data_IF_132031770868
#
_entry.id   IF_132031770868
#
_cell.length_a   1.000
_cell.length_b   1.000
_cell.length_c   1.000
_cell.angle_alpha   90.00
_cell.angle_beta   90.00
_cell.angle_gamma   90.00
#
_symmetry.space_group_name_H-M   'P 1'
#
loop_
_entity.id
_entity.type
_entity.pdbx_description
1 polymer ?
#
# COMPACT_ATOMS: atom_id res chain seq x y z
N UNK A 1 -25.41 -19.01 -8.94
CA UNK A 1 -23.85 -19.30 -9.83
C UNK A 1 -23.52 -20.19 -8.54
N UNK A 2 -22.99 -21.76 -9.09
CA UNK A 2 -22.02 -22.61 -8.09
C UNK A 2 -20.56 -22.57 -8.19
N UNK A 3 -20.10 -21.79 -6.83
CA UNK A 3 -18.86 -21.81 -6.56
C UNK A 3 -18.10 -23.10 -6.84
N UNK A 4 -17.28 -23.64 -7.99
CA UNK A 4 -16.64 -24.69 -8.65
C UNK A 4 -15.19 -24.46 -7.40
N UNK A 5 -15.13 -25.53 -6.70
CA UNK A 5 -13.61 -25.34 -5.76
C UNK A 5 -12.87 -26.52 -6.34
N UNK A 6 -11.55 -26.31 -7.50
CA UNK A 6 -10.97 -27.47 -8.12
C UNK A 6 -10.07 -27.92 -7.12
N UNK A 7 -9.27 -28.57 -6.85
CA UNK A 7 -8.12 -29.06 -5.72
C UNK A 7 -7.17 -29.40 -6.66
N UNK A 8 -5.87 -28.67 -6.65
CA UNK A 8 -4.67 -29.05 -7.64
C UNK A 8 -3.98 -29.90 -7.07
N UNK A 9 -3.05 -31.14 -7.22
CA UNK A 9 -2.03 -31.81 -7.13
C UNK A 9 -1.15 -31.55 -7.58
N UNK A 10 0.02 -31.47 -7.15
CA UNK A 10 1.16 -31.86 -8.19
C UNK A 10 1.56 -33.28 -8.12
N UNK A 11 1.18 -33.91 -9.00
CA UNK A 11 2.08 -35.27 -9.31
C UNK A 11 2.82 -35.55 -9.72
N UNK A 12 4.16 -35.28 -9.02
CA UNK A 12 5.39 -35.11 -9.63
C UNK A 12 6.20 -36.65 -9.14
N UNK A 13 7.40 -36.97 -9.99
CA UNK A 13 8.47 -37.55 -8.93
C UNK A 13 8.87 -36.84 -8.10
N UNK A 14 9.63 -37.92 -7.25
CA UNK A 14 10.80 -36.97 -6.47
C UNK A 14 11.44 -36.10 -6.61
N UNK A 15 12.43 -36.49 -7.62
CA UNK A 15 13.61 -35.89 -8.52
C UNK A 15 12.63 -34.99 -8.73
N UNK A 16 11.69 -34.84 -9.49
CA UNK A 16 11.42 -33.49 -9.98
C UNK A 16 10.74 -32.61 -8.49
N UNK A 17 10.39 -32.77 -7.96
CA UNK A 17 9.78 -31.94 -6.76
C UNK A 17 11.14 -31.64 -5.77
N UNK A 18 12.32 -32.72 -5.84
CA UNK A 18 13.34 -31.85 -4.83
C UNK A 18 14.23 -30.49 -6.07
N UNK A 19 13.81 -30.90 -7.29
CA UNK A 19 14.04 -29.66 -8.48
C UNK A 19 13.51 -28.50 -8.54
N UNK A 20 12.60 -29.13 -8.34
CA UNK A 20 11.32 -27.64 -8.36
C UNK A 20 11.74 -26.56 -7.17
N UNK A 21 11.97 -27.35 -5.99
CA UNK A 21 12.49 -27.14 -4.63
C UNK A 21 13.85 -26.25 -4.35
N UNK A 22 14.89 -27.00 -5.20
CA UNK A 22 15.88 -26.27 -5.03
C UNK A 22 15.73 -24.72 -6.42
N UNK A 23 15.09 -25.15 -7.19
CA UNK A 23 14.80 -23.76 -8.18
C UNK A 23 13.74 -22.46 -7.54
N UNK A 24 12.88 -23.05 -6.24
CA UNK A 24 11.96 -21.69 -5.56
C UNK A 24 12.81 -21.13 -4.32
N UNK A 25 13.61 -22.06 -3.78
CA UNK A 25 14.56 -21.67 -1.91
C UNK A 25 15.74 -20.91 -3.02
N UNK A 26 16.46 -21.53 -3.73
CA UNK A 26 18.09 -21.32 -3.73
C UNK A 26 18.12 -19.92 -4.69
N UNK A 27 17.11 -20.39 -5.99
CA UNK A 27 16.79 -19.22 -6.57
C UNK A 27 16.34 -18.25 -6.77
N UNK A 28 14.93 -18.51 -6.87
CA UNK A 28 13.69 -17.41 -6.93
C UNK A 28 13.85 -16.69 -5.46
N UNK A 29 13.31 -17.22 -5.11
CA UNK A 29 13.28 -16.41 -3.32
C UNK A 29 14.19 -15.12 -3.16
N UNK A 30 15.65 -16.10 -3.30
CA UNK A 30 16.68 -14.96 -3.37
C UNK A 30 16.95 -13.53 -3.94
N UNK A 31 15.96 -14.52 -4.99
CA UNK A 31 15.80 -13.50 -6.56
C UNK A 31 15.53 -12.16 -6.20
N UNK A 32 13.94 -12.29 -5.78
CA UNK A 32 12.71 -11.29 -5.28
C UNK A 32 13.05 -10.85 -4.23
N UNK A 33 14.34 -11.29 -3.28
CA UNK A 33 14.53 -10.78 -1.99
C UNK A 33 15.69 -9.37 -2.33
N UNK A 34 16.70 -9.80 -3.65
CA UNK A 34 17.55 -9.32 -4.25
C UNK A 34 16.47 -8.00 -4.62
N UNK A 35 15.75 -8.06 -5.98
CA UNK A 35 15.36 -7.07 -6.57
C UNK A 35 14.21 -5.97 -5.13
N UNK A 36 13.69 -6.69 -4.30
CA UNK A 36 13.00 -5.64 -3.40
C UNK A 36 14.18 -5.03 -2.63
N UNK A 37 15.59 -5.36 -2.12
CA UNK A 37 16.76 -4.21 -1.74
C UNK A 37 16.97 -3.30 -3.11
N UNK A 38 17.04 -3.91 -4.35
CA UNK A 38 17.57 -2.93 -5.67
C UNK A 38 16.52 -2.01 -6.06
N UNK A 39 15.34 -1.87 -5.89
CA UNK A 39 13.77 -0.95 -6.00
C UNK A 39 14.15 0.27 -4.94
N UNK A 40 14.84 -0.52 -3.35
CA UNK A 40 14.80 0.75 -2.65
C UNK A 40 15.94 1.65 -2.24
N UNK A 41 17.14 0.97 -3.59
CA UNK A 41 18.18 2.05 -4.02
C UNK A 41 18.31 2.62 -5.29
N UNK A 42 16.50 2.32 -5.96
CA UNK A 42 16.76 3.13 -7.09
C UNK A 42 16.73 4.80 -6.94
N UNK A 43 17.60 5.20 -7.82
CA UNK A 43 17.39 6.92 -7.60
C UNK A 43 16.05 7.13 -8.07
N UNK A 44 15.50 6.71 -8.92
CA UNK A 44 13.69 6.99 -8.69
C UNK A 44 13.22 6.83 -7.57
N UNK A 45 13.35 6.18 -6.64
CA UNK A 45 12.96 5.70 -5.32
C UNK A 45 12.19 6.80 -4.87
N UNK A 46 12.36 7.73 -4.47
CA UNK A 46 12.00 9.07 -4.04
C UNK A 46 10.35 9.47 -4.85
N UNK A 47 10.50 9.35 -6.14
CA UNK A 47 9.59 9.93 -6.98
C UNK A 47 8.83 9.05 -7.18
N UNK A 48 8.88 7.41 -6.92
CA UNK A 48 7.90 6.61 -7.01
C UNK A 48 7.00 6.50 -5.43
N UNK A 49 7.69 6.79 -4.70
CA UNK A 49 7.26 7.28 -3.05
C UNK A 49 6.05 8.29 -3.27
N UNK A 50 6.40 9.53 -4.06
CA UNK A 50 5.62 10.71 -3.85
C UNK A 50 4.48 10.64 -4.97
N UNK A 51 4.60 9.68 -5.68
CA UNK A 51 3.69 9.46 -7.00
C UNK A 51 2.58 7.94 -6.54
N UNK A 52 3.04 7.08 -5.52
CA UNK A 52 2.68 5.62 -5.05
C UNK A 52 2.55 4.63 -6.14
N UNK A 53 3.42 4.71 -6.44
CA UNK A 53 3.23 3.54 -8.19
C UNK A 53 4.85 3.48 -8.19
N UNK A 54 5.13 2.05 -8.75
CA UNK A 54 6.39 1.75 -9.32
C UNK A 54 6.57 1.14 -10.61
N UNK A 55 7.05 2.14 -11.47
CA UNK A 55 7.02 1.30 -12.57
C UNK A 55 7.22 -0.21 -12.83
N UNK A 56 6.29 -1.01 -13.93
CA UNK A 56 6.82 -2.27 -13.94
C UNK A 56 7.91 -2.33 -14.50
N UNK A 57 8.35 -1.42 -15.93
CA UNK A 57 9.12 -1.55 -16.41
C UNK A 57 10.57 -1.42 -16.07
N UNK A 58 10.58 -0.58 -15.00
CA UNK A 58 11.56 -0.18 -14.05
C UNK A 58 12.37 -1.43 -13.08
N UNK A 59 11.40 -2.49 -12.58
CA UNK A 59 11.55 -3.46 -12.10
C UNK A 59 11.77 -4.67 -13.01
N UNK A 60 11.43 -4.77 -14.09
CA UNK A 60 11.86 -5.19 -15.13
C UNK A 60 13.34 -5.42 -15.38
N UNK A 61 13.72 -3.65 -15.56
CA UNK A 61 15.40 -3.22 -15.80
C UNK A 61 15.73 -3.67 -14.77
N UNK A 62 15.88 -3.99 -13.68
CA UNK A 62 16.00 -3.88 -12.13
C UNK A 62 16.63 -5.86 -12.32
N UNK A 63 15.83 -6.59 -13.04
CA UNK A 63 15.68 -8.27 -12.99
C UNK A 63 16.54 -8.26 -14.31
N UNK A 64 17.09 -7.46 -15.31
CA UNK A 64 17.64 -8.06 -16.34
C UNK A 64 19.22 -8.68 -16.25
N UNK A 65 19.88 -8.00 -15.56
CA UNK A 65 21.55 -7.94 -15.15
C UNK A 65 21.46 -9.18 -14.30
N UNK A 66 20.61 -9.43 -13.13
CA UNK A 66 20.56 -10.51 -12.34
C UNK A 66 20.28 -11.75 -13.13
N UNK A 67 19.43 -11.61 -14.33
CA UNK A 67 19.49 -13.12 -15.25
C UNK A 67 20.91 -13.70 -15.96
N UNK A 68 21.99 -13.10 -15.72
CA UNK A 68 23.31 -13.41 -16.08
C UNK A 68 24.00 -13.61 -14.64
N UNK A 69 23.22 -13.42 -13.30
CA UNK A 69 24.42 -13.62 -12.44
C UNK A 69 24.42 -15.16 -11.68
N UNK A 70 25.80 -15.93 -11.82
CA UNK A 70 25.68 -16.84 -11.44
C UNK A 70 24.57 -17.72 -10.27
N UNK A 71 24.24 -16.96 -9.63
CA UNK A 71 23.27 -17.51 -8.86
C UNK A 71 21.81 -17.65 -9.43
N UNK A 72 21.56 -16.94 -9.92
CA UNK A 72 20.00 -16.88 -10.84
C UNK A 72 20.21 -17.44 -11.94
N UNK A 73 21.04 -17.67 -12.99
CA UNK A 73 21.17 -18.37 -14.30
C UNK A 73 20.57 -19.35 -14.26
N UNK A 74 20.36 -20.08 -15.82
CA UNK A 74 19.54 -21.32 -16.06
C UNK A 74 18.24 -21.30 -15.60
N UNK A 75 17.36 -20.27 -14.80
CA UNK A 75 16.26 -20.54 -13.79
C UNK A 75 15.38 -20.47 -15.48
N UNK A 76 13.81 -21.10 -15.30
CA UNK A 76 12.95 -20.96 -16.27
C UNK A 76 12.63 -19.26 -16.56
N UNK A 77 12.18 -18.74 -17.69
CA UNK A 77 11.86 -17.33 -18.04
C UNK A 77 10.49 -16.95 -17.07
N UNK A 78 9.64 -17.95 -16.70
CA UNK A 78 8.21 -17.60 -15.85
C UNK A 78 9.47 -17.28 -14.55
N UNK A 79 9.67 -16.94 -13.99
CA UNK A 79 10.90 -16.84 -12.90
C UNK A 79 10.74 -15.84 -12.74
N UNK A 80 11.59 -15.08 -13.30
CA UNK A 80 12.07 -13.74 -13.72
C UNK A 80 10.85 -12.79 -13.18
N UNK A 81 10.03 -13.55 -14.35
CA UNK A 81 8.52 -12.85 -14.91
C UNK A 81 7.80 -12.93 -13.27
N UNK A 82 8.01 -13.77 -12.82
CA UNK A 82 7.26 -14.05 -11.35
C UNK A 82 8.32 -13.25 -10.26
N UNK A 83 9.09 -13.49 -10.31
CA UNK A 83 9.98 -12.28 -9.45
C UNK A 83 9.62 -10.99 -9.63
N UNK A 84 9.60 -10.60 -10.88
CA UNK A 84 9.54 -9.14 -11.09
C UNK A 84 7.96 -8.64 -10.64
N UNK A 85 6.85 -9.40 -11.07
CA UNK A 85 5.50 -9.02 -10.85
C UNK A 85 5.43 -8.87 -9.04
N UNK A 86 6.13 -10.29 -8.15
CA UNK A 86 5.89 -10.17 -7.16
C UNK A 86 6.50 -8.30 -6.19
N UNK A 87 7.51 -8.40 -6.99
CA UNK A 87 8.08 -6.99 -6.06
C UNK A 87 7.62 -5.78 -6.55
N UNK A 88 6.98 -5.76 -8.23
CA UNK A 88 5.60 -4.69 -8.42
C UNK A 88 4.82 -4.70 -7.73
N UNK A 89 3.83 -5.58 -7.20
CA UNK A 89 3.00 -5.93 -5.93
C UNK A 89 2.68 -5.89 -5.26
N UNK A 90 4.22 -6.22 -4.52
CA UNK A 90 4.61 -5.76 -3.26
C UNK A 90 4.83 -4.24 -2.67
N UNK A 91 5.84 -3.52 -3.99
CA UNK A 91 6.00 -2.09 -3.50
C UNK A 91 4.32 -0.93 -4.23
N UNK A 92 3.72 -1.45 -4.57
CA UNK A 92 2.45 -1.09 -5.97
C UNK A 92 1.92 -0.70 -4.04
N UNK A 93 1.22 -1.72 -3.84
CA UNK A 93 0.93 -1.79 -2.05
C UNK A 93 0.89 -1.05 -1.26
N UNK A 94 2.25 -1.39 -0.98
CA UNK A 94 3.18 -0.44 0.13
C UNK A 94 3.25 1.37 -0.21
N UNK A 95 3.48 1.53 -1.63
CA UNK A 95 3.68 2.78 -1.74
C UNK A 95 2.63 3.36 -1.68
N UNK A 96 1.07 2.53 -2.34
CA UNK A 96 0.04 3.19 -1.95
C UNK A 96 -0.65 3.84 -0.98
N UNK A 97 0.42 2.73 0.29
CA UNK A 97 -0.24 2.82 1.53
C UNK A 97 0.42 4.01 2.12
N UNK A 98 1.85 4.42 1.46
CA UNK A 98 2.76 5.22 2.39
C UNK A 98 1.80 6.73 1.47
N UNK A 99 1.44 6.80 0.31
CA UNK A 99 1.03 7.92 -0.14
C UNK A 99 0.14 8.18 0.89
N UNK A 100 -0.81 7.47 1.13
CA UNK A 100 -2.42 7.69 1.65
C UNK A 100 -2.07 8.05 3.14
N UNK A 101 -0.95 7.42 3.76
CA UNK A 101 -0.66 8.46 5.11
C UNK A 101 -0.17 9.25 4.79
N UNK A 102 0.52 10.10 3.73
CA UNK A 102 1.32 11.01 3.85
C UNK A 102 -0.01 11.95 3.68
N UNK A 103 -0.62 11.80 3.01
CA UNK A 103 -1.96 12.51 2.62
C UNK A 103 -2.90 13.05 4.28
N UNK A 104 -3.15 12.08 4.77
CA UNK A 104 -3.48 12.15 5.78
C UNK A 104 -3.13 12.81 7.48
N UNK A 105 -1.94 13.29 7.07
CA UNK A 105 -0.71 14.04 7.87
C UNK A 105 -0.77 14.98 7.50
N UNK A 106 -0.44 15.53 6.05
CA UNK A 106 -0.76 16.66 5.45
C UNK A 106 -1.94 17.04 5.85
N UNK A 107 -3.01 16.62 6.06
CA UNK A 107 -4.13 17.60 5.99
C UNK A 107 -4.54 17.65 7.20
N UNK A 108 -4.09 16.44 8.37
CA UNK A 108 -4.18 16.68 9.75
C UNK A 108 -3.52 18.11 10.21
N UNK A 109 -2.30 18.24 9.83
CA UNK A 109 -1.35 19.51 10.38
C UNK A 109 -1.72 20.48 8.99
N UNK A 110 -2.13 20.62 8.19
CA UNK A 110 -3.26 21.93 7.79
C UNK A 110 -4.24 22.05 8.60
N UNK A 111 -4.93 21.40 9.34
CA UNK A 111 -5.75 21.32 9.92
C UNK A 111 -5.78 22.08 11.50
N UNK A 112 -4.29 21.11 12.04
CA UNK A 112 -3.93 22.31 13.32
C UNK A 112 -3.46 23.44 13.32
N UNK A 113 -2.91 24.32 11.50
CA UNK A 113 -2.37 25.46 11.37
C UNK A 113 -3.72 26.08 11.61
N UNK A 114 -5.10 25.88 10.89
CA UNK A 114 -5.79 26.62 11.02
C UNK A 114 -6.62 26.36 12.11
N UNK A 115 -7.07 25.79 12.46
CA UNK A 115 -8.21 25.61 14.02
C UNK A 115 -7.28 26.36 15.04
N UNK A 116 -8.11 27.26 15.82
CA UNK A 116 -8.07 27.91 16.82
C UNK A 116 -9.20 27.86 17.71
N UNK A 117 -8.88 28.17 18.86
CA UNK A 117 -10.45 28.19 19.99
C UNK A 117 -11.10 29.57 20.00
N UNK A 118 -12.14 29.69 20.14
CA UNK A 118 -12.90 30.40 20.24
C UNK A 118 -12.72 31.69 20.60
N UNK A 119 -11.83 31.63 21.61
CA UNK A 119 -11.05 32.82 22.71
C UNK A 119 -9.96 33.35 21.74
N UNK A 120 -9.46 32.68 21.15
CA UNK A 120 -8.10 33.25 20.38
C UNK A 120 -8.69 33.67 18.42
N UNK A 121 -9.77 32.81 18.31
CA UNK A 121 -11.09 33.92 17.37
C UNK A 121 -11.37 34.63 17.23
N UNK A 122 -12.09 35.43 18.69
CA UNK A 122 -12.37 36.22 18.96
C UNK A 122 -10.86 37.29 19.19
N UNK A 123 -10.15 37.52 20.02
CA UNK A 123 -9.07 38.10 19.68
C UNK A 123 -8.37 38.45 18.71
N UNK A 124 -8.46 37.79 17.82
CA UNK A 124 -7.77 38.25 15.96
C UNK A 124 -9.14 38.56 15.16
N UNK A 125 -10.13 38.44 15.77
CA UNK A 125 -11.16 39.32 14.62
C UNK A 125 -11.14 40.69 15.12
N UNK A 126 -11.33 41.03 16.26
CA UNK A 126 -11.42 41.97 17.34
C UNK A 126 -13.34 41.70 17.61
N UNK A 127 -13.96 41.27 16.93
CA UNK A 127 -15.20 40.97 16.87
C UNK A 127 -15.60 39.64 17.68
N UNK A 128 -17.12 40.07 18.41
CA UNK A 128 -17.98 38.73 18.73
C UNK A 128 -17.56 37.64 18.11
N UNK A 129 -18.37 36.61 18.71
CA UNK A 129 -18.43 34.86 18.42
C UNK A 129 -19.62 35.39 17.26
N UNK A 130 -20.70 35.66 17.65
CA UNK A 130 -21.85 35.71 16.85
C UNK A 130 -21.60 36.35 15.64
N UNK A 131 -20.64 37.40 15.47
CA UNK A 131 -20.38 38.06 14.29
C UNK A 131 -19.44 37.05 13.11
N UNK A 132 -18.68 36.29 13.96
CA UNK A 132 -17.76 35.31 12.80
C UNK A 132 -18.86 34.21 12.67
N UNK A 133 -20.01 33.70 13.30
CA UNK A 133 -20.72 32.73 12.93
C UNK A 133 -21.56 33.44 11.74
N UNK A 134 -22.55 34.38 11.85
CA UNK A 134 -23.06 34.90 10.55
C UNK A 134 -21.65 35.24 9.58
N UNK A 135 -21.05 35.56 9.50
CA UNK A 135 -19.90 35.51 8.27
C UNK A 135 -19.78 34.18 8.02
N UNK A 136 -19.47 33.36 8.87
CA UNK A 136 -19.44 31.48 8.50
C UNK A 136 -21.00 31.20 7.97
N UNK A 137 -22.13 31.60 8.15
CA UNK A 137 -23.49 30.84 7.60
C UNK A 137 -23.12 31.89 6.32
N UNK A 138 -22.79 33.48 5.99
CA UNK A 138 -22.70 33.63 4.79
C UNK A 138 -22.01 33.09 3.92
N UNK A 139 -20.51 32.51 4.34
CA UNK A 139 -19.47 32.04 3.32
C UNK A 139 -20.10 30.58 3.10
N UNK A 140 -20.73 30.13 3.79
CA UNK A 140 -21.46 28.32 3.43
C UNK A 140 -22.67 28.67 2.80
N UNK A 141 -23.42 29.89 2.84
CA UNK A 141 -24.56 30.56 1.30
C UNK A 141 -23.94 30.57 0.18
N UNK A 142 -22.63 31.00 -0.17
CA UNK A 142 -21.72 31.71 -1.23
C UNK A 142 -21.10 30.72 -1.56
N UNK A 143 -20.83 29.46 -1.22
CA UNK A 143 -19.85 28.39 -1.61
C UNK A 143 -21.09 27.40 -1.95
N UNK A 144 -22.19 27.47 -1.41
CA UNK A 144 -23.37 26.74 -1.95
C UNK A 144 -23.86 27.23 -3.04
N UNK A 145 -24.04 27.95 -3.45
CA UNK A 145 -24.38 29.25 -4.37
C UNK A 145 -23.17 28.66 -6.09
N UNK A 146 -22.46 28.34 -5.42
CA UNK A 146 -20.66 28.12 -6.15
C UNK A 146 -20.92 27.02 -7.20
N UNK A 147 -21.44 25.83 -6.60
CA UNK A 147 -21.90 24.38 -6.68
C UNK A 147 -22.75 23.99 -8.01
N UNK A 148 -22.66 24.71 -9.51
CA UNK A 148 -23.90 24.52 -10.54
C UNK A 148 -23.13 23.04 -10.85
N UNK A 149 -24.03 22.09 -10.54
CA UNK A 149 -23.64 20.78 -10.99
C UNK A 149 -24.56 19.10 -10.49
N UNK A 150 -25.70 19.49 -10.17
CA UNK A 150 -26.76 18.52 -9.68
C UNK A 150 -28.17 18.93 -10.56
N UNK A 151 -28.22 18.87 -11.75
CA UNK A 151 -29.76 18.94 -12.54
C UNK A 151 -29.98 17.33 -12.52
N UNK A 152 -31.30 17.09 -11.50
CA UNK A 152 -31.94 15.96 -11.78
C UNK A 152 -31.72 14.28 -12.58
N UNK A 153 -31.73 13.53 -11.52
CA UNK A 153 -32.25 12.36 -11.72
C UNK A 153 -33.01 11.79 -9.96
N UNK A 154 -33.59 11.04 -11.18
CA UNK A 154 -34.80 10.85 -9.63
C UNK A 154 -34.57 9.38 -8.63
N UNK A 155 -34.51 9.83 -7.05
CA UNK A 155 -33.91 8.55 -6.11
C UNK A 155 -34.37 7.46 -6.50
N UNK A 156 -33.30 6.69 -6.29
CA UNK A 156 -33.47 5.44 -5.09
C UNK A 156 -32.39 4.93 -4.85
N UNK A 157 -31.82 5.03 -3.19
CA UNK A 157 -30.92 3.93 -2.83
C UNK A 157 -29.51 3.91 -3.04
N UNK A 158 -28.64 5.56 -2.54
CA UNK A 158 -27.34 5.46 -2.50
C UNK A 158 -27.13 6.88 -1.43
N UNK A 159 -27.65 6.76 0.09
CA UNK A 159 -27.87 8.19 0.60
C UNK A 159 -26.53 8.55 1.53
N UNK A 160 -25.98 6.79 1.78
CA UNK A 160 -24.36 7.08 2.70
C UNK A 160 -23.21 7.84 1.82
N UNK A 161 -22.97 7.56 0.55
CA UNK A 161 -21.93 7.95 -0.15
C UNK A 161 -21.86 9.54 -0.58
N UNK A 162 -22.86 9.41 -1.13
CA UNK A 162 -23.03 11.16 -1.64
C UNK A 162 -22.19 12.21 -0.61
N UNK A 163 -22.92 12.06 0.60
CA UNK A 163 -22.95 13.09 1.40
C UNK A 163 -21.37 13.24 1.94
N UNK A 164 -20.74 12.17 1.75
CA UNK A 164 -19.32 12.14 2.08
C UNK A 164 -18.67 12.65 1.15
N UNK A 165 -18.83 12.72 -0.04
CA UNK A 165 -17.74 13.62 -1.33
C UNK A 165 -18.19 15.09 -1.80
N UNK A 166 -19.25 15.20 -1.11
CA UNK A 166 -19.55 17.01 -1.27
C UNK A 166 -18.94 17.15 0.29
N UNK A 167 -19.19 16.69 1.09
CA UNK A 167 -18.06 17.49 2.51
C UNK A 167 -16.84 17.50 2.36
N UNK A 168 -15.79 17.02 1.64
CA UNK A 168 -14.68 16.62 0.86
C UNK A 168 -14.39 17.86 0.20
N UNK A 169 -15.32 18.21 -1.12
CA UNK A 169 -15.37 19.29 -2.07
C UNK A 169 -15.70 20.71 -0.98
N UNK A 170 -16.55 20.56 -0.10
CA UNK A 170 -17.03 21.69 0.97
C UNK A 170 -15.43 22.29 1.41
N UNK A 171 -14.90 21.28 2.42
CA UNK A 171 -13.98 21.05 3.08
C UNK A 171 -12.21 21.89 2.59
N UNK A 172 -12.39 21.50 1.35
CA UNK A 172 -11.27 21.58 -0.02
C UNK A 172 -11.33 23.25 -0.56
N UNK A 173 -12.14 23.61 -0.31
CA UNK A 173 -12.76 25.39 -0.79
C UNK A 173 -12.51 26.01 0.25
N UNK A 174 -12.83 25.27 1.56
CA UNK A 174 -12.82 26.05 2.49
C UNK A 174 -11.36 26.02 3.24
N UNK A 175 -10.63 25.52 2.63
CA UNK A 175 -9.03 25.25 3.22
C UNK A 175 -8.52 26.05 2.41
N UNK A 176 -8.69 26.12 1.02
CA UNK A 176 -8.71 27.16 -0.29
C UNK A 176 -8.84 28.97 -0.33
N UNK A 177 -10.03 29.08 0.33
CA UNK A 177 -10.16 30.44 0.89
C UNK A 177 -9.99 30.99 2.08
N UNK A 178 -9.22 30.14 2.98
CA UNK A 178 -8.81 30.69 4.23
C UNK A 178 -7.33 31.00 4.10
N UNK A 179 -6.51 30.39 2.62
CA UNK A 179 -5.15 30.56 2.24
C UNK A 179 -5.13 32.19 1.38
N UNK A 180 -6.17 32.25 0.59
CA UNK A 180 -6.59 33.56 -0.43
C UNK A 180 -6.86 34.88 0.26
N UNK A 181 -7.85 34.70 1.82
CA UNK A 181 -8.27 35.91 2.51
C UNK A 181 -7.74 36.50 3.13
N UNK A 182 -7.52 37.95 2.96
CA UNK A 182 -6.78 38.27 3.77
C UNK A 182 -7.46 39.05 5.23
N UNK A 183 -8.63 39.53 4.83
CA UNK A 183 -9.61 39.83 5.98
C UNK A 183 -9.78 38.71 6.97
N UNK A 184 -9.32 39.55 8.13
CA UNK A 184 -8.99 39.07 9.51
C UNK A 184 -10.62 38.35 10.37
N UNK A 185 -11.66 38.55 9.98
CA UNK A 185 -12.89 38.29 10.04
C UNK A 185 -13.11 36.83 9.40
N UNK A 186 -13.70 37.29 8.03
CA UNK A 186 -13.60 35.91 7.11
C UNK A 186 -12.28 34.92 7.42
N UNK A 187 -11.20 35.35 7.49
CA UNK A 187 -10.28 34.06 8.24
C UNK A 187 -10.43 33.28 9.08
N UNK A 188 -11.48 33.84 10.50
CA UNK A 188 -11.63 33.53 11.21
C UNK A 188 -13.00 33.06 11.26
N UNK A 189 -13.89 33.26 10.48
CA UNK A 189 -15.30 32.46 10.18
C UNK A 189 -15.02 31.18 9.31
N UNK A 190 -13.85 31.32 8.09
CA UNK A 190 -13.42 30.22 7.88
C UNK A 190 -12.85 28.84 8.78
N UNK A 191 -12.11 29.28 9.46
CA UNK A 191 -11.13 28.95 10.38
C UNK A 191 -12.45 27.91 11.56
N UNK A 192 -13.47 28.58 12.23
CA UNK A 192 -14.68 28.54 12.66
C UNK A 192 -15.77 27.20 12.15
N UNK A 193 -15.43 27.49 10.65
CA UNK A 193 -16.45 26.09 10.06
C UNK A 193 -15.76 24.91 9.71
N UNK A 194 -14.15 25.21 9.50
CA UNK A 194 -13.24 23.90 9.34
C UNK A 194 -12.89 23.52 11.15
N UNK A 195 -13.32 23.83 12.17
CA UNK A 195 -13.32 23.73 13.40
C UNK A 195 -14.33 22.94 13.44
N UNK A 196 -15.50 22.71 12.98
CA UNK A 196 -16.72 22.57 13.69
C UNK A 196 -17.64 21.29 11.99
N UNK A 197 -16.46 20.86 11.19
CA UNK A 197 -16.60 20.13 10.54
C UNK A 197 -17.28 20.64 8.97
N UNK A 198 -17.68 21.62 9.32
CA UNK A 198 -18.21 22.53 7.83
C UNK A 198 -19.41 23.38 8.55
N UNK A 199 -19.54 22.98 9.11
CA UNK A 199 -20.88 23.36 9.90
C UNK A 199 -20.84 25.03 11.11
N UNK A 200 -21.73 25.49 11.34
CA UNK A 200 -22.21 26.82 12.45
C UNK A 200 -22.45 25.92 13.52
N UNK A 201 -22.05 25.55 14.54
CA UNK A 201 -22.18 25.76 16.09
C UNK A 201 -22.22 26.75 16.62
N UNK A 202 -23.86 26.50 17.13
CA UNK A 202 -24.05 27.60 17.93
C UNK A 202 -24.27 27.90 19.36
N UNK A 203 -23.46 26.30 20.05
CA UNK A 203 -23.04 26.13 21.31
C UNK A 203 -21.74 26.62 21.70
N UNK A 204 -21.53 27.57 22.94
CA UNK A 204 -20.86 27.57 23.28
C UNK A 204 -19.75 26.34 23.64
N UNK A 205 -18.20 27.14 23.24
CA UNK A 205 -17.18 25.70 23.02
C UNK A 205 -16.60 25.27 24.36
N UNK A 206 -16.79 24.13 24.74
CA UNK A 206 -15.71 23.56 25.97
C UNK A 206 -14.63 23.81 25.54
N UNK A 207 -13.70 24.38 26.38
CA UNK A 207 -12.01 24.42 26.14
C UNK A 207 -11.22 23.46 26.68
N UNK A 208 -11.86 22.55 27.89
CA UNK A 208 -11.24 21.33 28.23
C UNK A 208 -11.18 20.14 26.84
N UNK A 209 -12.70 20.16 26.52
CA UNK A 209 -12.80 19.14 25.10
C UNK A 209 -12.27 19.25 23.93
N UNK A 210 -12.34 20.52 23.44
CA UNK A 210 -11.10 21.13 22.68
C UNK A 210 -9.47 21.05 22.81
N UNK A 211 -9.17 20.95 23.80
CA UNK A 211 -7.71 20.79 24.32
C UNK A 211 -7.64 19.28 24.16
N UNK A 212 -8.46 18.55 24.49
CA UNK A 212 -8.57 17.46 24.16
C UNK A 212 -8.27 16.86 22.92
N UNK A 213 -9.06 17.53 21.80
CA UNK A 213 -9.68 16.80 20.84
C UNK A 213 -8.22 17.37 20.22
N UNK A 214 -7.65 18.43 19.68
CA UNK A 214 -6.22 18.94 19.22
C UNK A 214 -5.23 17.77 20.23
N UNK A 215 -5.28 17.46 21.60
CA UNK A 215 -3.82 16.44 21.81
C UNK A 215 -4.24 15.41 21.44
N UNK A 216 -5.22 14.79 20.79
CA UNK A 216 -6.29 13.44 20.45
C UNK A 216 -4.92 13.69 18.72
N UNK A 217 -5.28 14.37 17.83
CA UNK A 217 -5.03 15.17 16.57
C UNK A 217 -3.44 14.84 16.29
N UNK A 218 -2.95 15.91 17.62
CA UNK A 218 -1.40 15.75 17.62
C UNK A 218 -1.23 14.20 18.01
N UNK A 219 -1.59 13.45 18.83
CA UNK A 219 -0.63 11.77 18.92
C UNK A 219 -0.74 11.12 17.87
N UNK A 220 -2.12 11.36 17.21
CA UNK A 220 -2.60 10.54 15.75
C UNK A 220 -1.46 11.28 14.66
N UNK A 221 -0.69 12.30 14.92
CA UNK A 221 0.31 12.97 13.66
C UNK A 221 1.54 12.31 14.16
N UNK A 222 1.84 12.41 15.65
CA UNK A 222 2.73 11.28 15.79
C UNK A 222 2.76 9.62 15.06
N UNK A 223 1.90 9.61 15.47
CA UNK A 223 1.80 8.08 14.87
C UNK A 223 1.87 7.63 13.49
N UNK A 224 1.23 8.67 12.37
CA UNK A 224 1.30 8.38 11.57
C UNK A 224 2.94 9.32 11.05
N UNK A 225 4.03 9.42 11.56
CA UNK A 225 5.23 9.91 11.36
C UNK A 225 5.79 8.50 11.66
N UNK A 226 5.47 8.07 12.82
CA UNK A 226 6.15 7.09 12.99
C UNK A 226 5.79 5.65 12.03
N UNK A 227 4.51 5.98 11.18
CA UNK A 227 4.50 4.82 10.77
C UNK A 227 4.68 4.98 9.22
N UNK A 228 4.63 6.27 8.50
CA UNK A 228 6.00 6.86 7.61
C UNK A 228 7.42 6.38 7.52
N UNK A 229 7.96 6.39 8.84
CA UNK A 229 9.24 5.98 8.94
C UNK A 229 9.24 4.34 8.98
N UNK A 230 8.46 4.05 8.82
CA UNK A 230 7.97 2.38 9.22
C UNK A 230 8.96 1.80 7.74
N UNK A 231 9.46 0.41 8.09
CA UNK A 231 10.45 -0.56 7.36
C UNK A 231 9.85 -0.82 6.04
N UNK A 232 10.55 -0.35 4.92
CA UNK A 232 10.77 -1.18 3.74
C UNK A 232 10.09 -2.31 3.47
N UNK A 233 9.61 -2.70 2.29
CA UNK A 233 8.79 -4.18 1.98
C UNK A 233 10.35 -5.35 2.28
N UNK A 234 9.90 -5.88 3.35
CA UNK A 234 11.59 -6.65 3.45
C UNK A 234 11.18 -8.46 2.76
N UNK A 235 12.45 -8.75 2.43
CA UNK A 235 12.40 -10.35 1.89
C UNK A 235 12.15 -11.44 2.70
N UNK A 236 12.12 -12.76 2.28
CA UNK A 236 11.89 -13.74 2.97
C UNK A 236 12.92 -14.27 3.58
N UNK A 237 13.31 -14.68 4.57
CA UNK A 237 14.79 -15.09 4.91
C UNK A 237 14.43 -17.15 5.33
N UNK A 238 15.30 -17.64 4.32
CA UNK A 238 14.81 -18.94 3.96
C UNK A 238 15.61 -19.86 5.34
N UNK A 239 16.87 -19.31 5.72
CA UNK A 239 18.15 -19.93 6.16
C UNK A 239 18.25 -19.80 7.58
N UNK A 240 17.55 -18.45 7.96
CA UNK A 240 17.73 -17.83 9.72
C UNK A 240 18.70 -17.67 9.58
N UNK A 241 19.40 -17.15 8.70
CA UNK A 241 21.20 -16.67 8.95
C UNK A 241 20.77 -15.34 9.85
N UNK A 242 19.80 -14.13 9.52
CA UNK A 242 19.69 -13.17 10.48
C UNK A 242 19.42 -13.44 11.49
N UNK A 243 18.13 -13.96 11.99
CA UNK A 243 18.44 -14.98 13.44
C UNK A 243 19.42 -15.29 13.83
N UNK A 244 20.78 -15.89 13.25
CA UNK A 244 21.46 -16.45 14.08
C UNK A 244 22.63 -15.57 14.23
N UNK A 245 22.61 -14.77 13.18
CA UNK A 245 23.76 -13.45 13.22
C UNK A 245 23.19 -12.89 14.15
N UNK A 246 21.97 -12.21 14.77
CA UNK A 246 21.37 -11.46 15.64
C UNK A 246 21.60 -11.90 17.06
N UNK A 247 21.66 -13.47 17.07
CA UNK A 247 21.17 -14.30 18.51
C UNK A 247 22.98 -14.48 18.86
N UNK A 248 24.12 -14.69 17.89
CA UNK A 248 25.19 -14.20 18.29
C UNK A 248 25.71 -13.28 18.68
N UNK A 249 25.14 -12.06 18.05
CA UNK A 249 25.56 -10.46 18.53
C UNK A 249 24.84 -10.19 19.33
N UNK A 250 24.41 -10.45 20.45
CA UNK A 250 23.18 -10.82 21.28
C UNK A 250 23.85 -11.10 22.53
N UNK A 251 24.55 -12.81 22.35
CA UNK A 251 25.56 -13.21 23.03
C UNK A 251 26.78 -12.58 23.49
N UNK A 252 27.25 -12.23 22.27
CA UNK A 252 28.95 -11.73 22.42
C UNK A 252 29.28 -10.34 23.05
N UNK A 253 27.88 -9.17 22.91
CA UNK A 253 28.08 -7.66 23.52
C UNK A 253 26.24 -7.20 24.12
N UNK A 254 26.19 -6.40 24.86
CA UNK A 254 25.62 -5.43 25.20
C UNK A 254 25.05 -4.66 24.33
N UNK A 255 23.39 -4.22 23.66
CA UNK A 255 23.62 -2.78 23.31
C UNK A 255 23.83 -2.06 23.56
N UNK A 256 24.36 -1.20 22.59
CA UNK A 256 24.67 0.66 22.47
C UNK A 256 23.71 0.93 23.31
N UNK A 257 22.52 1.43 22.82
CA UNK A 257 21.04 1.84 22.82
C UNK A 257 20.42 1.00 23.04
N UNK A 258 18.75 1.74 23.53
CA UNK A 258 17.37 1.17 23.84
C UNK A 258 16.99 0.70 22.15
N UNK A 259 17.62 1.90 20.90
CA UNK A 259 16.61 1.62 19.99
C UNK A 259 17.16 -0.13 19.00
N UNK A 260 19.09 -0.77 19.29
CA UNK A 260 19.20 -1.48 19.28
C UNK A 260 18.77 -2.73 19.86
N UNK A 261 18.60 -2.54 21.15
CA UNK A 261 18.14 -3.35 22.07
C UNK A 261 16.52 -4.20 21.45
N UNK A 262 15.89 -3.25 21.07
CA UNK A 262 14.59 -3.11 20.32
C UNK A 262 14.52 -3.80 18.95
N UNK A 263 15.73 -3.66 18.53
CA UNK A 263 15.93 -4.12 16.90
C UNK A 263 16.53 -5.61 17.00
N UNK A 264 17.09 -5.73 17.78
CA UNK A 264 17.77 -7.36 18.17
C UNK A 264 16.50 -8.47 18.84
N UNK A 265 15.33 -7.52 19.72
CA UNK A 265 14.49 -8.10 20.07
C UNK A 265 13.55 -8.26 19.54
N UNK A 266 13.41 -7.82 18.26
CA UNK A 266 12.19 -8.06 17.38
C UNK A 266 12.50 -8.55 16.23
N UNK A 267 13.76 -9.14 16.30
CA UNK A 267 14.36 -10.22 15.34
C UNK A 267 14.80 -11.66 15.87
N UNK A 268 14.70 -11.46 17.17
CA UNK A 268 14.91 -12.97 18.02
C UNK A 268 13.30 -13.32 18.72
N UNK A 269 12.43 -12.33 18.19
CA UNK A 269 11.50 -12.34 18.72
C UNK A 269 10.21 -13.22 17.56
N UNK A 270 10.68 -12.62 16.48
CA UNK A 270 10.08 -12.55 15.29
C UNK A 270 10.25 -14.45 14.34
N UNK A 271 8.42 -14.52 13.83
CA UNK A 271 8.41 -16.37 13.69
C UNK A 271 9.22 -15.91 12.25
N UNK A 272 10.00 -16.69 11.54
CA UNK A 272 10.72 -16.50 10.65
C UNK A 272 9.78 -16.93 9.11
N UNK A 273 10.18 -16.21 8.46
CA UNK A 273 9.19 -16.36 7.21
C UNK A 273 9.64 -17.19 6.58
N UNK A 274 9.75 -18.64 6.35
CA UNK A 274 10.12 -20.16 6.26
C UNK A 274 9.29 -20.33 4.57
N UNK A 275 8.27 -19.57 4.34
CA UNK A 275 7.45 -19.46 3.09
C UNK A 275 8.37 -19.44 1.78
N UNK A 276 8.38 -20.18 0.95
CA UNK A 276 8.89 -19.75 -0.38
C UNK A 276 8.23 -18.79 -1.49
N UNK A 277 8.37 -17.95 -1.87
CA UNK A 277 7.47 -17.31 -3.12
C UNK A 277 7.13 -17.99 -3.89
N UNK A 278 5.77 -17.88 -4.10
CA UNK A 278 5.26 -18.48 -4.99
C UNK A 278 5.46 -18.26 -6.51
N UNK A 279 5.15 -18.48 -7.59
CA UNK A 279 5.25 -18.41 -9.07
C UNK A 279 4.10 -18.14 -9.42
N UNK A 280 3.75 -17.14 -9.56
CA UNK A 280 2.72 -16.12 -10.02
C UNK A 280 2.49 -16.44 -11.52
N UNK A 281 1.07 -16.09 -11.71
CA UNK A 281 0.74 -16.52 -13.39
C UNK A 281 0.06 -14.63 -13.33
N UNK A 282 0.66 -13.69 -14.39
CA UNK A 282 0.23 -12.12 -14.50
C UNK A 282 -1.12 -12.23 -15.19
N UNK A 283 -1.31 -13.04 -16.35
CA UNK A 283 -2.30 -12.64 -17.25
C UNK A 283 -3.04 -14.38 -17.49
N UNK A 284 -4.64 -13.65 -18.17
CA UNK A 284 -4.79 -15.24 -18.55
C UNK A 284 -3.97 -15.98 -20.11
N UNK A 285 -3.51 -15.41 -20.14
CA UNK A 285 -3.04 -15.59 -21.55
C UNK A 285 -1.51 -16.66 -21.42
N UNK A 286 -0.90 -16.45 -19.83
CA UNK A 286 -0.13 -17.58 -19.25
C UNK A 286 -0.11 -19.04 -19.30
N UNK A 287 -1.65 -19.21 -18.93
CA UNK A 287 -1.86 -20.52 -18.63
C UNK A 287 -3.41 -21.27 -20.22
N UNK A 288 -2.78 -22.08 -20.74
CA UNK A 288 -3.62 -23.03 -21.51
C UNK A 288 -4.38 -23.80 -20.93
N UNK A 289 -5.71 -24.01 -21.22
CA UNK A 289 -6.43 -25.33 -20.43
C UNK A 289 -6.72 -26.36 -21.71
N UNK A 290 -7.07 -27.73 -21.75
CA UNK A 290 -7.02 -28.45 -22.25
C UNK A 290 -7.69 -29.44 -21.41
N UNK A 291 -8.14 -30.43 -22.79
CA UNK A 291 -8.82 -31.68 -22.00
C UNK A 291 -8.07 -33.05 -22.30
N UNK A 292 -7.18 -33.97 -21.84
CA UNK A 292 -6.71 -35.03 -21.99
C UNK A 292 -7.85 -36.20 -22.63
N UNK A 293 -7.53 -37.22 -23.66
CA UNK A 293 -8.45 -38.11 -23.84
C UNK A 293 -9.48 -39.16 -22.96
N UNK A 294 -9.00 -39.04 -21.86
CA UNK A 294 -9.48 -39.58 -20.69
C UNK A 294 -11.08 -38.65 -20.22
N UNK A 295 -10.86 -37.43 -20.63
CA UNK A 295 -11.52 -36.64 -19.74
C UNK A 295 -11.34 -35.43 -18.88
N UNK A 296 -9.90 -35.78 -18.54
CA UNK A 296 -9.49 -34.63 -17.33
C UNK A 296 -8.98 -33.48 -18.09
N UNK A 297 -9.16 -32.13 -17.42
CA UNK A 297 -8.74 -30.80 -17.82
C UNK A 297 -7.12 -31.32 -17.23
N UNK A 298 -6.45 -30.92 -17.74
CA UNK A 298 -4.90 -30.19 -17.70
C UNK A 298 -4.45 -28.80 -18.20
N UNK A 299 -3.39 -28.25 -17.63
CA UNK A 299 -3.09 -27.26 -17.96
C UNK A 299 -1.90 -27.07 -18.17
N UNK A 300 -1.62 -26.76 -19.07
CA UNK A 300 -0.15 -26.03 -19.63
C UNK A 300 0.35 -24.64 -20.02
N UNK A 301 1.63 -24.17 -19.37
CA UNK A 301 2.27 -23.36 -19.56
C UNK A 301 2.39 -22.63 -20.44
N UNK A 302 2.60 -21.52 -20.92
CA UNK A 302 3.03 -20.95 -22.26
C UNK A 302 4.11 -20.39 -21.93
N UNK A 303 5.30 -21.25 -22.47
CA UNK A 303 6.63 -20.65 -22.71
C UNK A 303 6.66 -19.63 -23.79
N UNK A 304 6.94 -18.11 -23.06
CA UNK A 304 7.54 -17.28 -24.33
C UNK A 304 9.31 -17.48 -24.44
N UNK A 305 8.97 -17.93 -25.85
CA UNK A 305 10.08 -18.19 -26.67
C UNK A 305 10.15 -16.86 -26.88
N UNK A 306 11.67 -16.41 -26.37
CA UNK A 306 12.19 -15.39 -27.01
C UNK A 306 13.11 -16.28 -28.30
N UNK A 307 12.91 -15.59 -29.28
CA UNK A 307 13.35 -15.76 -30.21
C UNK A 307 14.88 -14.96 -30.49
N UNK A 308 15.93 -15.33 -30.12
CA UNK A 308 17.09 -15.22 -30.69
C UNK A 308 18.22 -15.97 -30.63
N UNK A 309 18.40 -17.45 -31.70
CA UNK A 309 19.39 -17.73 -31.75
C UNK A 309 20.12 -18.83 -30.38
N UNK A 310 19.79 -20.18 -30.40
CA UNK A 310 20.63 -20.45 -29.40
C UNK A 310 19.88 -22.19 -28.91
N UNK A 311 19.96 -22.93 -29.61
CA UNK A 311 19.48 -24.49 -29.18
C UNK A 311 19.75 -24.60 -27.79
N UNK A 312 19.04 -24.18 -26.54
CA UNK A 312 18.76 -25.17 -25.66
C UNK A 312 17.04 -25.58 -25.48
N UNK A 313 16.69 -26.66 -26.23
CA UNK A 313 15.39 -27.72 -25.74
C UNK A 313 15.22 -27.45 -24.18
N UNK A 314 13.75 -27.06 -24.38
CA UNK A 314 13.08 -26.86 -23.11
C UNK A 314 13.58 -27.96 -22.24
N UNK A 315 15.01 -28.70 -21.28
CA UNK A 315 14.92 -29.92 -20.38
C UNK A 315 13.98 -29.66 -18.81
N UNK A 316 13.03 -28.87 -19.27
CA UNK A 316 11.90 -29.48 -17.63
C UNK A 316 11.08 -30.45 -18.19
N UNK A 317 10.73 -31.66 -18.64
CA UNK A 317 9.51 -32.51 -18.76
C UNK A 317 8.03 -31.23 -18.35
N UNK A 318 7.60 -31.22 -19.24
CA UNK A 318 6.28 -31.08 -19.70
C UNK A 318 5.63 -31.21 -17.22
N UNK A 319 5.53 -29.94 -17.26
CA UNK A 319 5.09 -30.13 -15.67
C UNK A 319 3.77 -30.13 -15.72
N UNK A 320 3.00 -31.26 -15.71
CA UNK A 320 1.52 -31.70 -16.01
C UNK A 320 1.26 -31.38 -14.79
N UNK A 321 0.37 -30.47 -14.28
CA UNK A 321 -0.81 -30.36 -13.09
C UNK A 321 -1.95 -31.54 -13.22
N UNK A 322 -1.89 -32.96 -13.00
CA UNK A 322 -3.46 -33.07 -12.82
C UNK A 322 -4.14 -32.65 -11.89
N UNK A 323 -5.45 -32.51 -12.79
CA UNK A 323 -6.84 -32.12 -12.17
C UNK A 323 -7.58 -33.17 -11.61
N UNK A 324 -7.54 -33.05 -10.30
CA UNK A 324 -8.51 -34.10 -9.64
C UNK A 324 -10.11 -33.28 -9.64
N UNK A 325 -11.35 -33.56 -10.56
CA UNK A 325 -12.65 -32.50 -10.17
C UNK A 325 -13.25 -33.66 -9.14
N UNK A 326 -13.41 -33.28 -8.28
CA UNK A 326 -14.54 -33.24 -7.02
C UNK A 326 -15.86 -32.70 -6.51
N UNK A 327 -16.30 -33.10 -7.48
CA UNK A 327 -17.98 -32.49 -6.89
C UNK A 327 -18.07 -32.08 -5.22
N UNK A 328 -18.04 -31.61 -4.53
CA UNK A 328 -18.93 -31.35 -3.60
C UNK A 328 -19.89 -31.32 -3.63
N UNK A 329 -21.05 -32.33 -3.98
CA UNK A 329 -22.81 -32.03 -3.67
C UNK A 329 -22.93 -31.38 -2.81
N UNK A 330 -22.86 -30.19 -2.12
CA UNK A 330 -23.50 -29.48 -1.08
C UNK A 330 -25.18 -30.20 -0.36
#
# INVERSE_FOLDING_TARGET
>A
MSFITVQCRLVASEEIRQQLWHLMADKNTPLVNKLLKSVSQHDDFEVWQRNGTVPDKSVRELCNPLKVHPQFEEQPGRFYTSASLIVTYTYQSWLELQRKRRRSLDGRQRWLNVVKSDAELVQMSGCNIHTIQNKAKEILAQLNVQSPGAQNQPKQKRKKKQNSKANGDLMSALFQAYETVDDALSRCAIAHLLKNDCQVCEQEEDPEAFAQRIHGKQRRIKELEAQLASRLPKGRDLTGEEFLEVLSTATAKVPDDTIEQMLWQAKLLAKPATLLYPIIFGSQTDLRWSTNEKGRICVAFKAREQTRGGTLASKLPHLTLLFRYSALEG
#
